data_IF_534696273973
#
_entry.id   IF_534696273973
#
_cell.length_a   1.000
_cell.length_b   1.000
_cell.length_c   1.000
_cell.angle_alpha   90.00
_cell.angle_beta   90.00
_cell.angle_gamma   90.00
#
_symmetry.space_group_name_H-M   'P 1'
#
loop_
_entity.id
_entity.type
_entity.pdbx_description
1 polymer ?
#
# COMPACT_ATOMS: atom_id res chain seq x y z
N UNK A 1 -23.98 -7.55 14.02
CA UNK A 1 -23.70 -7.54 12.76
C UNK A 1 -23.67 -6.36 12.51
N UNK A 2 -22.88 -5.49 11.72
CA UNK A 2 -22.60 -4.38 11.30
C UNK A 2 -22.17 -4.35 9.21
N UNK A 3 -23.13 -3.73 8.46
CA UNK A 3 -23.23 -3.75 6.94
C UNK A 3 -23.17 -2.08 6.82
N UNK A 4 -21.97 -1.64 6.03
CA UNK A 4 -22.10 -0.63 5.43
C UNK A 4 -21.82 -0.18 4.11
N UNK A 5 -22.66 0.46 3.31
CA UNK A 5 -22.58 0.54 1.94
C UNK A 5 -21.79 2.47 1.74
N UNK A 6 -20.64 2.44 1.31
CA UNK A 6 -20.40 3.40 0.82
C UNK A 6 -20.47 3.72 -1.17
N UNK A 7 -20.83 4.48 -1.23
CA UNK A 7 -21.13 4.96 -2.78
C UNK A 7 -19.75 6.21 -3.02
N UNK A 8 -18.50 5.93 -3.79
CA UNK A 8 -18.04 7.07 -4.26
C UNK A 8 -18.51 7.84 -5.56
N UNK A 9 -17.54 9.09 -5.58
CA UNK A 9 -17.94 10.25 -6.72
C UNK A 9 -17.41 10.03 -8.00
N UNK A 10 -16.76 8.58 -8.16
CA UNK A 10 -16.46 8.15 -9.45
C UNK A 10 -17.50 7.03 -9.70
N UNK A 11 -18.39 6.67 -8.89
CA UNK A 11 -19.55 5.81 -9.43
C UNK A 11 -19.20 4.45 -8.42
N UNK A 12 -17.69 4.30 -8.18
CA UNK A 12 -17.47 3.22 -7.66
C UNK A 12 -18.17 2.98 -6.02
N UNK A 13 -18.54 1.18 -5.64
CA UNK A 13 -19.66 0.74 -4.16
C UNK A 13 -18.57 0.61 -3.54
N UNK A 14 -18.20 0.58 -2.19
CA UNK A 14 -17.52 0.19 -1.32
C UNK A 14 -18.38 -0.80 -0.56
N UNK A 15 -18.30 -1.76 -0.16
CA UNK A 15 -19.20 -2.90 0.74
C UNK A 15 -17.89 -3.06 2.18
N UNK A 16 -18.51 -3.10 3.13
CA UNK A 16 -18.02 -3.49 4.38
C UNK A 16 -19.15 -4.09 5.20
N UNK A 17 -18.61 -5.53 5.94
CA UNK A 17 -19.50 -6.05 6.90
C UNK A 17 -18.92 -6.58 8.13
N UNK A 18 -19.05 -6.84 9.49
CA UNK A 18 -18.35 -7.24 10.29
C UNK A 18 -19.36 -7.54 11.46
N UNK A 19 -19.05 -9.47 11.69
CA UNK A 19 -20.42 -9.52 12.87
C UNK A 19 -19.28 -10.18 13.96
N UNK A 20 -19.67 -9.82 14.85
CA UNK A 20 -19.12 -9.73 16.34
C UNK A 20 -20.04 -9.63 17.07
N UNK A 21 -19.71 -10.12 18.88
CA UNK A 21 -20.76 -9.53 19.99
C UNK A 21 -20.68 -8.20 20.67
N UNK A 22 -19.42 -8.12 20.45
CA UNK A 22 -19.00 -6.75 20.84
C UNK A 22 -18.87 -5.55 19.48
N UNK A 23 -20.20 -4.39 18.97
CA UNK A 23 -20.79 -3.34 18.71
C UNK A 23 -19.98 -2.77 17.99
N UNK A 24 -18.67 -2.31 18.58
CA UNK A 24 -17.36 -0.88 18.55
C UNK A 24 -16.17 -2.09 18.18
N UNK A 25 -16.09 -3.29 18.26
CA UNK A 25 -15.19 -3.89 17.24
C UNK A 25 -15.92 -4.32 16.08
N UNK A 26 -17.17 -4.25 15.59
CA UNK A 26 -17.44 -4.48 14.44
C UNK A 26 -17.58 -2.95 13.13
N UNK A 27 -17.47 -1.92 14.79
CA UNK A 27 -17.02 -0.25 13.70
C UNK A 27 -16.06 -0.46 13.50
N UNK A 28 -15.01 -0.88 13.97
CA UNK A 28 -13.17 -1.22 14.02
C UNK A 28 -13.25 -1.84 13.09
N UNK A 29 -13.47 -2.98 12.44
CA UNK A 29 -13.32 -3.53 11.40
C UNK A 29 -13.91 -2.82 10.20
N UNK A 30 -15.31 -2.40 10.41
CA UNK A 30 -15.95 -2.02 8.79
C UNK A 30 -14.96 -1.03 8.77
N UNK A 31 -14.75 0.08 9.78
CA UNK A 31 -13.87 1.06 8.98
C UNK A 31 -12.56 0.68 8.48
N UNK A 32 -11.62 0.39 9.30
CA UNK A 32 -10.21 -0.82 8.62
C UNK A 32 -10.51 -1.64 7.50
N UNK A 33 -11.57 -2.12 7.04
CA UNK A 33 -12.07 -2.40 5.81
C UNK A 33 -12.36 -1.45 4.63
N UNK A 34 -12.69 -0.30 5.26
CA UNK A 34 -12.96 0.54 3.66
C UNK A 34 -11.98 1.26 3.80
N UNK A 35 -10.80 1.50 4.80
CA UNK A 35 -9.55 2.55 4.91
C UNK A 35 -8.88 1.58 3.90
N UNK A 36 -8.90 0.58 3.69
CA UNK A 36 -8.20 -0.56 2.88
C UNK A 36 -8.62 -0.74 1.97
N UNK A 37 -9.88 -0.80 1.75
CA UNK A 37 -10.29 -0.68 -0.30
C UNK A 37 -9.59 0.73 -0.47
N UNK A 38 -10.43 2.06 0.39
CA UNK A 38 -9.73 3.25 -0.18
C UNK A 38 -8.77 3.22 -1.26
N UNK A 39 -7.76 2.85 -0.21
CA UNK A 39 -5.57 3.02 0.18
C UNK A 39 -5.99 2.30 -1.32
N UNK A 40 -6.23 0.86 -1.41
CA UNK A 40 -6.18 0.27 -2.46
C UNK A 40 -6.36 1.07 -4.33
N UNK A 41 -7.87 1.61 -4.37
CA UNK A 41 -8.41 2.99 -5.18
C UNK A 41 -7.46 3.80 -5.72
N UNK A 42 -7.15 4.39 -4.48
CA UNK A 42 -6.21 5.39 -4.59
C UNK A 42 -4.98 5.23 -5.09
N UNK A 43 -4.10 4.32 -4.82
CA UNK A 43 -3.14 3.46 -5.32
C UNK A 43 -3.35 3.18 -6.84
N UNK A 44 -4.30 2.60 -7.12
CA UNK A 44 -4.42 1.84 -8.56
C UNK A 44 -4.62 2.82 -9.27
N UNK A 45 -5.69 3.94 -9.33
CA UNK A 45 -5.76 5.66 -9.74
C UNK A 45 -3.84 5.81 -10.16
N UNK A 46 -2.98 6.39 -8.92
CA UNK A 46 -2.13 6.60 -9.54
C UNK A 46 -0.98 5.76 -10.39
N UNK A 47 -1.14 4.39 -10.25
CA UNK A 47 -0.56 3.32 -11.34
C UNK A 47 -0.86 4.11 -12.77
N UNK A 48 -2.14 4.04 -12.53
CA UNK A 48 -3.14 4.33 -14.20
C UNK A 48 -2.24 5.28 -14.81
N UNK A 49 -2.57 6.52 -13.85
CA UNK A 49 -1.82 7.41 -14.29
C UNK A 49 -0.46 7.89 -14.38
N UNK A 50 0.66 7.18 -13.91
CA UNK A 50 1.97 6.77 -14.04
C UNK A 50 2.01 6.27 -15.58
N UNK A 51 1.30 5.58 -16.15
CA UNK A 51 1.81 5.05 -17.47
C UNK A 51 0.88 4.27 -18.91
N UNK A 52 0.68 6.30 -18.85
CA UNK A 52 0.31 6.69 -20.24
C UNK A 52 1.58 7.27 -21.05
N UNK A 53 2.45 6.78 -21.34
CA UNK A 53 2.91 6.94 -22.56
C UNK A 53 4.35 6.00 -22.75
N UNK A 54 4.38 4.71 -23.19
CA UNK A 54 5.50 4.31 -24.19
C UNK A 54 4.28 4.03 -25.46
N UNK A 55 4.27 4.83 -26.33
CA UNK A 55 4.36 3.62 -27.29
C UNK A 55 5.52 3.24 -28.10
N UNK A 56 6.00 2.04 -28.48
CA UNK A 56 6.79 1.32 -29.20
C UNK A 56 6.70 0.37 -28.99
N UNK A 57 5.96 -0.82 -30.07
CA UNK A 57 7.00 -0.70 -31.13
C UNK A 57 7.35 -1.99 -30.80
N UNK A 58 7.14 -3.27 -31.38
CA UNK A 58 7.45 -4.72 -32.21
C UNK A 58 8.83 -4.20 -30.87
N UNK A 59 8.81 -6.29 -30.05
CA UNK A 59 10.37 -7.05 -30.08
C UNK A 59 11.49 -6.48 -28.68
N UNK A 60 10.73 -6.74 -28.05
CA UNK A 60 12.08 -7.19 -26.88
C UNK A 60 12.16 -8.69 -26.37
N UNK A 61 13.63 -9.33 -26.56
CA UNK A 61 12.93 -10.37 -25.86
C UNK A 61 13.20 -10.84 -24.50
N UNK A 62 12.61 -11.98 -24.51
CA UNK A 62 12.25 -12.16 -22.53
C UNK A 62 13.39 -12.81 -22.17
N UNK A 63 13.89 -12.11 -21.39
CA UNK A 63 15.26 -11.86 -20.28
C UNK A 63 15.02 -13.67 -19.63
N UNK A 64 15.63 -14.15 -19.90
CA UNK A 64 15.62 -15.26 -18.96
C UNK A 64 16.75 -15.15 -17.68
N UNK A 65 16.26 -15.48 -16.56
CA UNK A 65 16.65 -15.46 -15.16
C UNK A 65 17.79 -16.65 -15.13
N UNK A 66 18.54 -16.41 -15.49
CA UNK A 66 20.35 -17.01 -15.37
C UNK A 66 20.32 -17.34 -13.65
N UNK A 67 20.00 -18.41 -13.22
CA UNK A 67 20.63 -18.27 -11.84
C UNK A 67 21.62 -19.18 -11.93
N UNK A 68 22.84 -18.82 -12.01
CA UNK A 68 24.46 -19.34 -11.40
C UNK A 68 24.19 -19.36 -10.55
N UNK A 69 24.06 -20.92 -9.59
CA UNK A 69 25.10 -20.76 -7.66
C UNK A 69 26.32 -20.36 -7.57
N UNK A 70 26.84 -18.77 -7.24
CA UNK A 70 27.85 -18.30 -7.37
C UNK A 70 27.70 -17.19 -6.19
N UNK A 71 27.96 -18.03 -4.95
CA UNK A 71 28.36 -17.31 -3.39
C UNK A 71 28.57 -16.15 -3.64
N UNK A 72 28.30 -14.72 -3.64
CA UNK A 72 29.19 -13.62 -3.65
C UNK A 72 29.36 -13.09 -2.23
N UNK A 73 30.44 -13.39 -2.06
CA UNK A 73 31.13 -12.85 -0.68
C UNK A 73 31.19 -11.41 -0.19
N UNK A 74 30.60 -11.54 1.13
CA UNK A 74 29.87 -10.15 1.82
C UNK A 74 31.46 -9.71 2.07
N UNK A 75 31.02 -8.57 1.24
CA UNK A 75 31.70 -7.36 1.58
C UNK A 75 30.99 -6.19 2.34
N UNK A 76 31.48 -6.41 3.93
CA UNK A 76 30.98 -5.18 4.44
C UNK A 76 31.09 -3.46 3.91
N UNK A 77 30.83 -3.01 3.23
CA UNK A 77 30.57 -1.59 3.06
C UNK A 77 29.67 -1.03 3.59
N UNK A 78 30.02 -0.26 5.04
CA UNK A 78 29.97 0.55 5.78
C UNK A 78 29.56 1.97 5.23
N UNK A 79 27.85 2.10 5.21
CA UNK A 79 27.03 2.89 4.66
C UNK A 79 25.85 2.95 5.80
N UNK A 80 26.65 3.68 6.55
CA UNK A 80 25.33 3.56 8.24
C UNK A 80 25.13 4.84 7.31
N UNK A 81 23.81 5.23 7.02
CA UNK A 81 22.61 6.30 7.02
C UNK A 81 22.40 6.71 8.33
N UNK A 82 22.70 7.82 8.56
CA UNK A 82 22.62 8.56 10.16
C UNK A 82 21.61 9.14 9.92
N UNK A 83 20.14 8.97 10.28
CA UNK A 83 18.76 9.82 10.27
C UNK A 83 19.15 10.40 11.95
N UNK A 84 19.92 11.30 11.89
CA UNK A 84 19.81 12.53 12.69
C UNK A 84 18.24 13.37 12.61
N UNK A 85 17.96 13.73 13.13
CA UNK A 85 17.14 14.54 13.51
C UNK A 85 15.41 14.58 12.40
N UNK A 86 14.41 13.81 13.31
CA UNK A 86 12.91 14.11 13.03
C UNK A 86 12.49 14.51 14.47
N UNK A 87 12.45 15.62 15.15
CA UNK A 87 11.99 15.80 16.22
C UNK A 87 10.39 15.05 16.26
N UNK A 88 10.23 14.83 17.88
CA UNK A 88 8.91 14.46 18.31
C UNK A 88 8.41 15.52 19.28
N UNK A 89 7.26 16.02 18.65
CA UNK A 89 6.92 16.77 19.75
C UNK A 89 6.09 16.05 20.41
N UNK A 90 6.55 15.57 21.78
CA UNK A 90 6.15 15.96 23.29
C UNK A 90 5.87 17.35 23.65
N UNK A 91 4.43 17.47 23.53
CA UNK A 91 3.39 18.57 23.70
C UNK A 91 2.95 18.02 25.19
N UNK A 92 3.87 18.17 26.09
CA UNK A 92 3.44 18.64 27.93
C UNK A 92 2.36 18.57 27.91
N UNK A 93 1.48 17.25 28.94
CA UNK A 93 0.35 17.27 29.71
C UNK A 93 0.55 18.27 31.24
N UNK A 94 0.34 19.45 30.96
CA UNK A 94 0.15 20.04 32.27
C UNK A 94 -0.77 19.65 33.53
#
# INVERSE_FOLDING_TARGET
>A
RVLCHLQGHNGQTFRASASSDNMYANLDAVAHKLESQLLKEKTKLQRTKGKQRVGLGTEAPALRLVSNNQSPSIKEDDNYFEFEDYESPLRHVH
#
